data_IF_540744254608
#
_entry.id   IF_540744254608
#
_cell.length_a   1.000
_cell.length_b   1.000
_cell.length_c   1.000
_cell.angle_alpha   90.00
_cell.angle_beta   90.00
_cell.angle_gamma   90.00
#
_symmetry.space_group_name_H-M   'P 1'
#
loop_
_entity.id
_entity.type
_entity.pdbx_description
1 polymer ?
#
# COMPACT_ATOMS: atom_id res chain seq x y z
N UNK A 1 7.45 20.19 -8.52
CA UNK A 1 8.43 19.44 -8.56
C UNK A 1 8.93 18.19 -7.26
N UNK A 2 8.58 17.30 -7.63
CA UNK A 2 8.89 16.09 -6.48
C UNK A 2 10.10 16.16 -6.00
N UNK A 3 10.03 16.39 -4.69
CA UNK A 3 10.72 16.67 -3.82
C UNK A 3 12.09 15.27 -4.24
N UNK A 4 13.25 15.50 -3.96
CA UNK A 4 14.56 14.90 -3.83
C UNK A 4 13.74 13.38 -2.71
N UNK A 5 13.51 12.43 -3.69
CA UNK A 5 13.23 10.71 -2.72
C UNK A 5 14.53 10.02 -2.87
N UNK A 6 14.81 9.20 -1.08
CA UNK A 6 15.48 8.88 -1.06
C UNK A 6 15.32 7.73 -1.65
N UNK A 7 16.16 6.26 -1.73
CA UNK A 7 16.00 5.13 -2.67
C UNK A 7 15.25 4.47 -1.30
N UNK A 8 15.01 4.42 -0.06
CA UNK A 8 14.24 3.75 1.37
C UNK A 8 12.54 4.63 0.75
N UNK A 9 12.56 6.06 0.54
CA UNK A 9 11.35 6.36 0.47
C UNK A 9 10.33 5.92 -0.72
N UNK A 10 11.19 6.03 -1.71
CA UNK A 10 10.80 5.05 -3.01
C UNK A 10 10.05 3.72 -3.08
N UNK A 11 10.79 3.25 -2.09
CA UNK A 11 10.30 1.78 -1.96
C UNK A 11 9.51 1.88 -0.81
N UNK A 12 9.54 2.93 0.36
CA UNK A 12 7.75 3.05 1.08
C UNK A 12 6.78 3.40 0.73
N UNK A 13 6.84 4.04 -0.84
CA UNK A 13 5.58 4.97 -1.39
C UNK A 13 5.28 3.60 -2.45
N UNK A 14 6.17 3.04 -3.11
CA UNK A 14 5.90 1.92 -4.27
C UNK A 14 5.26 0.32 -3.62
N UNK A 15 5.74 0.12 -2.07
CA UNK A 15 5.42 -1.08 -1.65
C UNK A 15 3.88 -1.36 -1.42
N UNK A 16 2.95 -0.57 -0.91
CA UNK A 16 1.73 -0.33 -0.62
C UNK A 16 0.63 -0.65 -1.68
N UNK A 17 0.72 0.02 -2.75
CA UNK A 17 0.23 -0.42 -4.07
C UNK A 17 1.06 -1.57 -4.91
N UNK A 18 2.23 -1.46 -4.50
CA UNK A 18 2.55 -2.77 -5.11
C UNK A 18 2.13 -4.35 -4.51
N UNK A 19 1.54 -4.22 -3.27
CA UNK A 19 0.84 -5.44 -2.32
C UNK A 19 -0.43 -5.38 -2.62
N UNK A 20 -0.87 -4.51 -2.79
CA UNK A 20 -2.39 -4.51 -3.05
C UNK A 20 -2.50 -5.00 -4.52
N UNK A 21 -1.90 -4.57 -6.01
CA UNK A 21 -2.07 -5.20 -7.00
C UNK A 21 -2.64 -6.49 -7.25
N UNK A 22 -1.64 -7.55 -6.71
CA UNK A 22 -2.15 -9.15 -6.70
C UNK A 22 -3.61 -9.56 -6.45
N UNK A 23 -4.30 -8.52 -5.23
CA UNK A 23 -5.67 -8.45 -4.69
C UNK A 23 -6.32 -7.84 -5.64
N UNK A 24 -6.53 -6.38 -5.89
CA UNK A 24 -7.27 -5.94 -7.00
C UNK A 24 -7.33 -6.46 -8.11
N UNK A 25 -6.18 -7.11 -8.74
CA UNK A 25 -6.62 -7.77 -10.08
C UNK A 25 -7.25 -9.04 -10.12
N UNK A 26 -7.73 -9.64 -8.55
CA UNK A 26 -8.54 -10.45 -8.69
C UNK A 26 -9.97 -10.34 -7.94
N UNK A 27 -10.34 -8.92 -7.72
CA UNK A 27 -11.33 -8.45 -6.96
C UNK A 27 -12.11 -7.92 -8.59
N UNK A 28 -11.55 -7.10 -9.17
CA UNK A 28 -11.99 -6.32 -10.02
C UNK A 28 -11.55 -7.21 -11.31
N UNK A 29 -12.39 -6.72 -12.88
CA UNK A 29 -12.32 -7.24 -13.75
C UNK A 29 -12.29 -5.70 -14.80
N UNK A 30 -11.22 -6.27 -15.47
CA UNK A 30 -11.51 -4.97 -16.83
C UNK A 30 -12.31 -5.52 -17.69
N UNK A 31 -12.82 -4.01 -18.57
CA UNK A 31 -13.32 -4.11 -19.33
C UNK A 31 -15.37 -4.31 -18.61
N UNK A 32 -15.58 -4.56 -17.27
CA UNK A 32 -16.49 -4.70 -16.58
C UNK A 32 -17.43 -3.36 -16.32
N UNK A 33 -16.70 -2.29 -15.97
CA UNK A 33 -17.00 -1.01 -15.66
C UNK A 33 -15.85 -0.23 -15.73
N UNK A 34 -15.97 1.26 -15.93
CA UNK A 34 -15.24 2.19 -16.44
C UNK A 34 -14.32 2.30 -14.86
N UNK A 35 -14.84 2.24 -13.76
CA UNK A 35 -14.34 2.52 -12.29
C UNK A 35 -13.53 1.19 -12.30
N UNK A 36 -13.83 0.45 -12.10
CA UNK A 36 -13.00 -1.12 -11.79
C UNK A 36 -11.24 -0.85 -12.88
N UNK A 37 -11.66 -0.55 -14.14
CA UNK A 37 -10.90 -0.21 -15.42
C UNK A 37 -9.53 1.28 -14.42
N UNK A 38 -10.36 2.14 -14.18
CA UNK A 38 -8.98 3.31 -13.43
C UNK A 38 -8.80 2.55 -12.43
N UNK A 39 -9.65 2.30 -11.21
CA UNK A 39 -8.84 1.53 -10.13
C UNK A 39 -7.21 0.65 -10.66
N UNK A 40 -7.92 -0.05 -11.29
CA UNK A 40 -6.46 -1.17 -11.88
C UNK A 40 -5.59 -0.43 -12.44
N UNK A 41 -5.75 0.85 -13.22
CA UNK A 41 -4.59 1.99 -14.09
C UNK A 41 -4.09 2.78 -12.93
N UNK A 42 -5.00 3.28 -11.77
CA UNK A 42 -4.02 3.51 -10.67
C UNK A 42 -3.27 2.95 -9.92
N UNK A 43 -3.23 2.09 -9.66
CA UNK A 43 -2.32 1.07 -8.74
C UNK A 43 -1.07 0.75 -9.91
N UNK A 44 -1.63 0.22 -11.11
CA UNK A 44 -0.50 0.46 -11.99
C UNK A 44 0.43 1.44 -12.14
N UNK A 45 -0.38 2.94 -11.86
CA UNK A 45 0.36 4.22 -11.96
C UNK A 45 1.40 4.33 -10.85
N UNK A 46 0.61 4.01 -9.66
CA UNK A 46 1.00 4.19 -8.10
C UNK A 46 1.98 3.34 -7.84
N UNK A 47 2.57 2.00 -8.17
CA UNK A 47 3.93 1.56 -8.10
C UNK A 47 4.98 1.95 -9.53
N UNK A 48 4.49 2.61 -9.74
CA UNK A 48 5.51 3.29 -10.69
C UNK A 48 5.93 5.04 -10.39
N UNK A 49 5.14 5.40 -9.92
CA UNK A 49 5.48 7.00 -10.00
C UNK A 49 6.16 7.52 -8.77
N UNK A 50 7.40 6.41 -7.72
CA UNK A 50 7.77 6.99 -7.05
C UNK A 50 9.30 6.39 -7.66
N UNK A 51 9.19 6.30 -9.02
CA UNK A 51 10.66 6.11 -9.66
C UNK A 51 10.73 6.72 -10.58
N UNK A 52 9.53 8.14 -10.88
CA UNK A 52 10.24 8.88 -12.12
C UNK A 52 10.97 9.67 -11.46
N UNK A 53 11.81 9.89 -12.98
CA UNK A 53 13.06 10.80 -12.92
C UNK A 53 14.52 10.09 -12.64
N UNK A 54 13.89 8.57 -12.32
CA UNK A 54 15.37 7.71 -11.47
C UNK A 54 16.16 7.14 -13.22
N UNK A 55 17.27 7.05 -12.86
CA UNK A 55 17.82 6.08 -13.66
C UNK A 55 17.55 5.02 -14.09
N UNK A 56 17.27 4.68 -15.27
CA UNK A 56 16.77 3.24 -15.79
C UNK A 56 17.42 2.10 -15.00
N UNK A 57 18.50 1.87 -14.74
CA UNK A 57 19.42 0.71 -14.22
C UNK A 57 19.11 0.62 -12.44
N UNK A 58 18.88 2.07 -12.05
CA UNK A 58 18.66 2.29 -10.76
C UNK A 58 17.23 2.10 -10.62
N UNK A 59 16.26 2.33 -11.36
CA UNK A 59 15.06 2.19 -11.17
C UNK A 59 14.76 0.56 -11.48
N UNK A 60 15.18 0.07 -12.08
CA UNK A 60 15.19 -1.89 -12.51
C UNK A 60 15.22 -2.58 -10.76
N UNK A 61 17.19 -1.99 -10.43
CA UNK A 61 17.02 -2.24 -9.32
C UNK A 61 16.09 -2.05 -7.77
N UNK A 62 15.59 -0.77 -7.91
CA UNK A 62 14.37 -0.37 -6.87
C UNK A 62 13.36 -1.36 -6.96
N UNK A 63 12.62 -1.15 -7.82
CA UNK A 63 11.65 -2.09 -8.76
C UNK A 63 11.47 -3.99 -7.98
N UNK A 64 13.09 -4.26 -8.24
CA UNK A 64 12.90 -5.56 -8.18
C UNK A 64 13.41 -6.17 -6.70
N UNK A 65 13.59 -4.94 -5.63
CA UNK A 65 13.60 -4.58 -4.29
C UNK A 65 12.12 -4.59 -3.89
N UNK A 66 11.20 -4.18 -4.59
CA UNK A 66 9.87 -3.67 -3.94
C UNK A 66 9.21 -5.16 -4.48
N UNK A 67 9.40 -5.44 -5.43
CA UNK A 67 8.96 -6.82 -6.20
C UNK A 67 9.47 -8.07 -5.09
N UNK A 68 10.20 -8.24 -4.38
CA UNK A 68 11.43 -9.13 -3.61
C UNK A 68 10.87 -9.03 -1.79
N UNK A 69 10.39 -7.69 -1.71
CA UNK A 69 9.55 -7.58 -0.25
C UNK A 69 8.18 -7.70 -0.40
N UNK A 70 7.59 -7.93 -1.46
CA UNK A 70 6.17 -7.85 -1.64
C UNK A 70 5.92 -9.73 -1.76
N UNK A 71 6.99 -9.94 -2.75
CA UNK A 71 6.96 -11.91 -2.35
C UNK A 71 6.71 -12.01 -1.53
N UNK A 72 7.89 -11.68 -0.32
CA UNK A 72 8.44 -12.23 0.87
C UNK A 72 7.11 -12.00 1.73
N UNK A 73 6.44 -10.83 1.92
CA UNK A 73 5.55 -10.50 2.81
C UNK A 73 3.95 -11.10 2.41
N UNK A 74 3.92 -11.57 1.10
CA UNK A 74 2.71 -12.19 0.96
C UNK A 74 2.79 -13.93 0.71
N UNK A 75 3.48 -14.38 0.95
CA UNK A 75 4.30 -15.70 0.53
C UNK A 75 3.22 -16.82 1.73
N UNK A 76 3.12 -15.90 2.97
CA UNK A 76 2.70 -16.58 4.38
C UNK A 76 1.13 -16.92 4.20
N UNK A 77 0.86 -16.16 3.13
CA UNK A 77 -0.92 -15.61 2.80
C UNK A 77 -0.59 -16.77 1.36
N UNK A 78 -0.42 -17.08 1.08
CA UNK A 78 -0.46 -17.65 -0.43
C UNK A 78 -1.46 -19.27 0.14
N UNK A 79 -2.62 -18.90 -1.05
CA UNK A 79 -3.43 -19.97 -0.65
C UNK A 79 -4.63 -19.72 0.09
N UNK A 80 -4.83 -18.81 1.34
CA UNK A 80 -5.62 -18.03 2.08
C UNK A 80 -6.80 -17.42 1.28
N UNK A 81 -7.72 -16.88 1.64
CA UNK A 81 -8.70 -16.52 1.13
C UNK A 81 -8.52 -15.07 0.55
N UNK A 82 -8.65 -15.11 -0.74
CA UNK A 82 -8.37 -13.28 -1.19
C UNK A 82 -8.63 -11.64 0.10
N UNK A 83 -10.28 -12.37 0.12
CA UNK A 83 -10.71 -11.44 1.22
C UNK A 83 -10.26 -11.07 2.18
N UNK A 84 -9.21 -11.82 2.88
CA UNK A 84 -8.54 -11.87 3.81
C UNK A 84 -7.47 -11.33 3.60
N UNK A 85 -6.38 -11.43 2.68
CA UNK A 85 -5.18 -10.91 2.38
C UNK A 85 -5.57 -9.37 2.33
N UNK A 86 -6.94 -9.21 1.43
CA UNK A 86 -7.08 -7.32 1.44
C UNK A 86 -7.76 -6.70 2.21
N UNK A 87 -8.05 -7.10 3.16
CA UNK A 87 -8.65 -7.17 4.81
C UNK A 87 -7.23 -6.68 5.29
N UNK A 88 -6.35 -7.44 5.52
CA UNK A 88 -5.32 -7.10 6.15
C UNK A 88 -4.41 -6.25 5.44
N UNK A 89 -4.50 -6.00 4.20
CA UNK A 89 -3.73 -5.02 3.32
C UNK A 89 -4.85 -3.57 3.61
N UNK A 90 -5.75 -3.48 3.83
CA UNK A 90 -6.44 -2.27 3.23
C UNK A 90 -6.38 -1.87 4.87
N UNK A 91 -6.62 -3.01 6.15
CA UNK A 91 -6.56 -2.16 7.48
C UNK A 91 -4.82 -1.61 7.46
N UNK A 92 -3.72 -2.36 7.55
CA UNK A 92 -2.46 -2.11 7.13
C UNK A 92 -2.33 -0.53 6.97
N UNK A 93 -2.87 -0.79 5.79
CA UNK A 93 -3.07 0.84 4.72
C UNK A 93 -3.50 2.09 5.39
N UNK A 94 -4.59 1.70 6.07
CA UNK A 94 -5.67 2.93 6.91
C UNK A 94 -4.64 3.00 7.73
N UNK A 95 -4.45 1.96 8.87
CA UNK A 95 -3.49 2.37 10.23
C UNK A 95 -2.50 3.21 9.98
N UNK A 96 -1.38 3.19 8.98
CA UNK A 96 -0.17 3.90 8.33
C UNK A 96 -0.77 5.40 7.97
N UNK A 97 -1.87 5.27 7.60
CA UNK A 97 -2.42 6.23 6.97
C UNK A 97 -3.18 7.75 8.45
N UNK A 98 -3.72 6.92 9.12
CA UNK A 98 -4.22 7.48 10.27
C UNK A 98 -3.02 7.56 11.10
N UNK A 99 -2.38 6.99 11.30
CA UNK A 99 -1.33 7.01 12.03
C UNK A 99 -0.07 8.30 11.85
N UNK A 100 0.09 8.51 10.39
CA UNK A 100 0.72 9.52 9.68
C UNK A 100 2.52 8.65 9.40
N UNK A 101 2.52 7.58 9.88
CA UNK A 101 3.48 6.49 9.53
C UNK A 101 3.71 6.64 7.84
N UNK A 102 2.95 6.65 6.91
CA UNK A 102 2.78 6.90 5.18
C UNK A 102 1.74 8.22 5.12
N UNK A 103 2.58 8.89 4.29
CA UNK A 103 2.46 9.78 4.07
C UNK A 103 2.12 10.14 2.50
N UNK A 104 0.82 10.51 1.90
CA UNK A 104 0.91 9.94 0.20
C UNK A 104 0.67 12.05 -0.15
N UNK A 105 1.73 11.59 -1.47
CA UNK A 105 1.46 12.77 -2.12
C UNK A 105 0.20 13.29 -2.56
N UNK A 106 -0.14 14.24 -2.58
CA UNK A 106 -1.59 14.99 -2.70
C UNK A 106 -1.67 14.86 -4.01
N UNK A 107 -2.78 14.44 -4.86
CA UNK A 107 -3.26 14.18 -6.18
C UNK A 107 -2.24 12.97 -6.52
N UNK A 108 -1.74 12.03 -6.49
CA UNK A 108 -0.93 11.50 -6.46
C UNK A 108 -1.81 9.69 -6.90
N UNK A 109 -1.01 9.17 -7.68
CA UNK A 109 -2.00 7.82 -8.41
C UNK A 109 -2.60 6.96 -6.69
N UNK A 110 -1.61 7.19 -6.39
CA UNK A 110 -2.23 6.20 -5.22
C UNK A 110 -2.90 6.77 -3.98
N UNK A 111 -2.88 8.32 -3.89
CA UNK A 111 -3.78 8.85 -2.66
C UNK A 111 -5.00 8.76 -3.49
N UNK A 112 -5.14 8.55 -5.05
CA UNK A 112 -6.95 8.49 -5.36
C UNK A 112 -6.63 7.16 -5.17
N UNK A 113 -6.33 6.30 -5.72
CA UNK A 113 -6.42 4.76 -5.62
C UNK A 113 -7.02 4.58 -4.30
N UNK A 114 -6.22 5.22 -3.32
CA UNK A 114 -6.59 4.81 -1.66
C UNK A 114 -7.71 5.24 -1.30
N UNK A 115 -8.43 6.53 -1.59
CA UNK A 115 -9.33 7.23 -1.50
C UNK A 115 -10.14 6.25 -1.91
N UNK A 116 -10.80 6.00 -3.29
CA UNK A 116 -11.50 4.80 -3.67
C UNK A 116 -11.40 3.63 -3.15
N UNK A 117 -10.47 3.00 -2.93
CA UNK A 117 -10.47 1.79 -2.25
C UNK A 117 -10.73 1.50 -0.59
N UNK A 118 -10.28 2.31 0.00
CA UNK A 118 -10.64 2.47 1.53
C UNK A 118 -12.19 2.95 1.30
N UNK A 119 -12.61 4.12 0.89
CA UNK A 119 -14.03 4.52 0.66
C UNK A 119 -14.93 3.15 0.46
N UNK A 120 -14.70 1.97 -0.41
CA UNK A 120 -15.51 1.11 -0.88
C UNK A 120 -15.54 0.02 0.02
N UNK A 121 -14.27 -0.39 0.85
CA UNK A 121 -14.16 -0.78 2.30
C UNK A 121 -15.20 0.05 3.43
N UNK A 122 -15.14 0.90 3.43
CA UNK A 122 -15.86 1.49 4.18
C UNK A 122 -17.47 1.52 4.56
N UNK A 123 -17.74 1.19 3.02
CA UNK A 123 -19.06 0.99 2.42
C UNK A 123 -19.54 -0.18 3.10
N UNK A 124 -18.39 -1.57 3.07
CA UNK A 124 -19.02 -2.85 3.53
C UNK A 124 -18.38 -2.90 4.57
N UNK A 125 -18.05 -1.87 5.75
CA UNK A 125 -17.39 -1.70 6.64
C UNK A 125 -18.04 -3.15 7.98
N UNK A 126 -19.23 -3.71 7.39
CA UNK A 126 -20.18 -4.97 8.23
C UNK A 126 -19.04 -6.49 7.84
N UNK A 127 -18.95 -6.33 6.43
CA UNK A 127 -18.08 -7.34 5.47
C UNK A 127 -16.52 -7.20 6.00
N UNK A 128 -15.99 -6.24 6.65
CA UNK A 128 -14.49 -5.91 6.37
C UNK A 128 -14.29 -5.52 7.92
N UNK A 129 -14.85 -5.24 8.56
CA UNK A 129 -14.17 -4.41 9.94
C UNK A 129 -15.01 -6.02 11.17
N UNK A 130 -16.41 -5.96 11.00
CA UNK A 130 -17.10 -6.61 12.07
C UNK A 130 -16.60 -7.84 12.46
N UNK A 131 -15.21 -8.72 11.77
CA UNK A 131 -15.22 -10.42 11.67
C UNK A 131 -14.28 -10.77 11.95
N UNK A 132 -12.86 -10.04 11.31
CA UNK A 132 -11.93 -10.61 10.90
C UNK A 132 -11.01 -9.99 12.07
N UNK A 133 -10.87 -10.32 13.36
CA UNK A 133 -9.68 -10.45 14.28
C UNK A 133 -8.22 -10.95 13.43
N UNK A 134 -8.46 -11.87 13.42
CA UNK A 134 -7.56 -13.02 12.05
C UNK A 134 -6.15 -11.70 11.18
N UNK A 135 -7.65 -10.37 10.70
CA UNK A 135 -6.86 -10.03 9.43
C UNK A 135 -6.12 -8.90 10.22
N UNK A 136 -6.65 -8.08 11.22
CA UNK A 136 -6.32 -6.99 12.38
C UNK A 136 -4.65 -7.70 12.79
N UNK A 137 -4.95 -8.75 13.26
CA UNK A 137 -3.59 -9.78 13.52
C UNK A 137 -2.65 -9.56 12.28
N UNK A 138 -3.05 -9.75 11.20
CA UNK A 138 -1.89 -9.94 10.32
C UNK A 138 -1.29 -8.61 9.61
N UNK A 139 -2.21 -7.70 10.19
CA UNK A 139 -1.91 -6.29 9.75
C UNK A 139 -0.68 -6.17 10.65
N UNK A 140 -0.73 -6.09 11.66
CA UNK A 140 0.33 -6.00 13.07
C UNK A 140 1.34 -6.91 12.95
N UNK A 141 1.28 -8.04 12.35
CA UNK A 141 2.69 -8.79 12.09
C UNK A 141 3.01 -8.10 10.94
N UNK A 142 2.39 -7.64 9.99
CA UNK A 142 2.68 -7.20 8.38
C UNK A 142 3.86 -5.87 8.70
N UNK A 143 3.01 -5.42 9.97
CA UNK A 143 3.79 -3.96 10.07
C UNK A 143 5.20 -4.01 10.98
N UNK A 144 5.41 -4.97 11.98
CA UNK A 144 6.14 -5.35 12.64
C UNK A 144 7.43 -6.14 11.94
N UNK A 145 6.93 -6.80 10.55
CA UNK A 145 7.96 -7.37 9.79
C UNK A 145 8.77 -6.30 9.11
N UNK A 146 7.83 -5.27 8.60
CA UNK A 146 8.58 -4.11 8.30
C UNK A 146 9.20 -2.81 8.57
N UNK A 147 8.94 -3.17 10.11
CA UNK A 147 9.15 -1.91 10.73
C UNK A 147 10.97 -3.02 11.10
N UNK A 148 10.68 -4.33 11.56
CA UNK A 148 12.45 -4.61 11.47
C UNK A 148 13.40 -4.88 10.75
N UNK A 149 12.93 -4.16 9.07
CA UNK A 149 13.31 -4.01 8.35
C UNK A 149 13.81 -2.70 8.27
N UNK A 150 13.53 -1.98 9.01
CA UNK A 150 14.11 -0.42 8.88
C UNK A 150 13.38 0.42 7.49
N UNK A 151 11.72 -0.10 7.46
CA UNK A 151 10.47 0.54 6.54
C UNK A 151 9.62 0.82 8.14
N UNK A 152 9.63 2.27 7.65
CA UNK A 152 7.96 3.11 8.42
C UNK A 152 8.14 2.90 10.02
N UNK A 153 9.50 2.96 10.46
CA UNK A 153 10.15 3.07 12.00
C UNK A 153 9.60 4.39 11.71
N UNK A 154 8.27 4.49 12.91
CA UNK A 154 8.51 5.44 12.95
C UNK A 154 8.53 7.02 12.88
N UNK A 155 8.48 7.88 11.90
CA UNK A 155 8.56 9.74 12.24
C UNK A 155 7.72 9.76 13.65
N UNK A 156 8.41 10.11 14.85
CA UNK A 156 8.30 9.95 16.13
C UNK A 156 6.72 11.44 16.01
N UNK A 157 5.80 10.76 16.94
CA UNK A 157 4.69 11.44 17.72
C UNK A 157 5.09 12.98 17.36
N UNK A 158 4.23 13.81 16.93
CA UNK A 158 4.24 14.85 16.52
C UNK A 158 5.37 15.62 17.98
N UNK A 159 5.91 16.28 17.79
CA UNK A 159 6.49 17.20 18.81
C UNK A 159 5.90 18.13 18.89
N UNK A 160 4.47 18.23 19.92
CA UNK A 160 3.96 19.91 20.83
C UNK A 160 5.23 20.65 20.91
N UNK A 161 4.99 21.95 20.51
CA UNK A 161 5.89 22.78 20.82
C UNK A 161 7.21 23.43 19.85
N UNK A 162 7.30 25.01 19.23
CA UNK A 162 6.00 26.06 20.02
C UNK A 162 6.27 27.22 19.01
N UNK A 163 5.36 27.78 19.18
CA UNK A 163 5.20 29.32 19.22
C UNK A 163 4.24 29.64 17.98
#
# INVERSE_FOLDING_TARGET
MIPYLSDRRRVELALPAEMLDPVVRVMLERGKNAEDDKCLDLVKAAIQEPFEGVDPAKRAKLQRRVTALRVELLTPYEGRPVVLTFQMLIIWLRDMLEDGTLDLVEGSAFAIATDDLIARVIQHEDLVLKTQKSAIKNARKLRSKLEMRGYYSGRGLPQAGAA
#
